data_IF_248950107265
#
_entry.id   IF_248950107265
#
_cell.length_a   1.000
_cell.length_b   1.000
_cell.length_c   1.000
_cell.angle_alpha   90.00
_cell.angle_beta   90.00
_cell.angle_gamma   90.00
#
_symmetry.space_group_name_H-M   'P 1'
#
loop_
_entity.id
_entity.type
_entity.pdbx_description
1 polymer ?
#
# COMPACT_ATOMS: atom_id res chain seq x y z
N UNK A 1 -12.83 -8.93 7.57
CA UNK A 1 -13.76 -9.94 6.61
C UNK A 1 -14.30 -9.48 5.39
N UNK A 2 -15.55 -9.50 5.82
CA UNK A 2 -16.60 -9.47 4.78
C UNK A 2 -16.32 -8.55 3.80
N UNK A 3 -15.64 -7.52 3.49
CA UNK A 3 -14.95 -6.60 2.57
C UNK A 3 -13.77 -7.27 2.17
N UNK A 4 -12.42 -7.59 2.49
CA UNK A 4 -11.15 -7.94 2.19
C UNK A 4 -11.65 -9.44 1.83
N UNK A 5 -12.52 -10.47 2.03
CA UNK A 5 -12.52 -11.95 1.87
C UNK A 5 -13.94 -12.18 1.02
N UNK A 6 -14.91 -11.88 1.78
CA UNK A 6 -16.13 -12.54 1.16
C UNK A 6 -16.82 -11.79 0.00
N UNK A 7 -16.69 -9.97 0.29
CA UNK A 7 -17.15 -9.31 -1.02
C UNK A 7 -15.98 -9.87 -2.49
N UNK A 8 -14.82 -9.77 -1.88
CA UNK A 8 -14.19 -10.07 -3.63
C UNK A 8 -13.70 -11.38 -3.69
N UNK A 9 -14.48 -12.62 -3.15
CA UNK A 9 -14.91 -13.66 -3.49
C UNK A 9 -16.03 -13.95 -4.45
N UNK A 10 -17.40 -12.74 -3.89
CA UNK A 10 -18.47 -12.88 -4.74
C UNK A 10 -18.04 -11.91 -5.92
N UNK A 11 -16.78 -11.45 -6.02
CA UNK A 11 -16.76 -10.15 -7.14
C UNK A 11 -16.30 -10.74 -7.66
N UNK A 12 -14.72 -12.21 -7.92
CA UNK A 12 -14.01 -12.51 -8.59
C UNK A 12 -15.38 -13.87 -9.34
N UNK A 13 -15.92 -14.65 -8.76
CA UNK A 13 -17.51 -15.67 -9.21
C UNK A 13 -18.08 -14.59 -10.26
N UNK A 14 -18.72 -13.81 -9.86
CA UNK A 14 -19.65 -12.35 -10.77
C UNK A 14 -18.59 -12.35 -11.97
N UNK A 15 -17.39 -11.88 -12.02
CA UNK A 15 -16.36 -11.67 -13.29
C UNK A 15 -16.13 -12.75 -13.97
N UNK A 16 -16.04 -13.87 -13.45
CA UNK A 16 -15.72 -15.18 -14.30
C UNK A 16 -16.76 -15.32 -14.78
N UNK A 17 -18.00 -15.73 -14.02
CA UNK A 17 -19.33 -16.03 -15.36
C UNK A 17 -19.77 -14.89 -16.06
N UNK A 18 -19.39 -13.52 -16.17
CA UNK A 18 -19.63 -12.60 -16.98
C UNK A 18 -18.43 -12.27 -18.41
N UNK A 19 -17.35 -13.24 -18.26
CA UNK A 19 -16.26 -12.69 -19.17
C UNK A 19 -15.40 -11.61 -18.81
N UNK A 20 -15.54 -11.08 -17.30
CA UNK A 20 -14.71 -9.98 -16.96
C UNK A 20 -13.66 -10.08 -16.32
N UNK A 21 -12.45 -8.87 -16.82
CA UNK A 21 -11.16 -8.86 -16.12
C UNK A 21 -11.40 -8.12 -14.87
N UNK A 22 -10.78 -8.65 -13.96
CA UNK A 22 -10.32 -7.73 -12.45
C UNK A 22 -9.56 -7.41 -11.92
N UNK A 23 -9.43 -5.92 -11.52
CA UNK A 23 -7.85 -5.39 -11.00
C UNK A 23 -8.56 -5.15 -9.88
N UNK A 24 -7.22 -5.73 -8.90
CA UNK A 24 -7.48 -6.01 -7.03
C UNK A 24 -6.25 -5.19 -6.89
N UNK A 25 -6.60 -4.30 -5.67
CA UNK A 25 -5.59 -3.59 -4.70
C UNK A 25 -5.31 -3.98 -3.84
N UNK A 26 -4.52 -4.91 -3.72
CA UNK A 26 -3.42 -5.57 -2.27
C UNK A 26 -2.19 -4.76 -1.65
N UNK A 27 -1.94 -5.51 -1.06
CA UNK A 27 -0.71 -5.16 0.01
C UNK A 27 0.24 -6.04 0.86
N UNK A 28 1.15 -5.06 0.84
CA UNK A 28 2.73 -5.84 1.44
C UNK A 28 2.03 -6.37 3.08
N UNK A 29 1.15 -6.78 3.52
CA UNK A 29 1.01 -6.57 4.70
C UNK A 29 0.50 -8.30 4.59
N UNK A 30 0.20 -8.58 3.31
CA UNK A 30 0.19 -10.14 2.97
C UNK A 30 1.73 -10.99 2.99
N UNK A 31 2.60 -10.29 3.03
CA UNK A 31 4.16 -10.82 4.18
C UNK A 31 4.31 -10.72 5.80
N UNK A 32 5.29 -11.62 5.85
CA UNK A 32 5.50 -11.37 7.46
C UNK A 32 6.32 -10.43 7.94
N UNK A 33 7.54 -9.37 6.55
CA UNK A 33 8.38 -8.23 7.21
C UNK A 33 9.50 -8.94 7.89
N UNK A 34 9.95 -10.39 7.90
CA UNK A 34 11.29 -10.89 8.12
C UNK A 34 12.19 -11.16 6.73
N UNK A 35 11.75 -10.50 5.80
CA UNK A 35 13.07 -10.66 4.63
C UNK A 35 14.30 -9.45 5.31
N UNK A 36 14.79 -9.53 4.74
CA UNK A 36 16.20 -8.53 4.54
C UNK A 36 16.55 -8.36 3.14
N UNK A 37 15.40 -8.15 2.33
CA UNK A 37 15.36 -8.00 1.19
C UNK A 37 14.20 -7.39 0.85
N UNK A 38 13.72 -7.27 -0.60
CA UNK A 38 12.31 -6.62 -0.99
C UNK A 38 11.87 -7.64 -1.34
N UNK A 39 10.05 -8.10 -0.71
CA UNK A 39 9.74 -9.44 -1.47
C UNK A 39 9.11 -9.20 -3.01
N UNK A 40 9.40 -10.62 -3.67
CA UNK A 40 8.66 -10.96 -5.16
C UNK A 40 7.52 -11.04 -5.22
N UNK A 41 6.97 -10.83 -6.43
CA UNK A 41 5.67 -11.22 -6.35
C UNK A 41 5.46 -12.79 -6.06
N UNK A 42 6.04 -13.51 -6.33
CA UNK A 42 6.29 -15.06 -6.43
C UNK A 42 6.50 -15.45 -4.57
N UNK A 43 7.03 -14.22 -4.08
CA UNK A 43 7.40 -15.02 -2.52
C UNK A 43 6.15 -15.47 -1.68
N UNK A 44 6.48 -16.00 -0.64
CA UNK A 44 5.53 -17.10 -0.47
C UNK A 44 5.01 -15.62 0.42
N UNK A 45 3.68 -15.43 0.89
CA UNK A 45 2.86 -15.11 1.34
C UNK A 45 2.56 -15.34 2.89
N UNK A 46 3.00 -15.02 3.49
CA UNK A 46 2.73 -15.32 5.14
C UNK A 46 2.29 -14.16 6.56
N UNK A 47 0.94 -13.71 6.17
CA UNK A 47 0.67 -12.69 6.55
C UNK A 47 0.60 -13.05 8.43
N UNK A 48 0.93 -11.59 9.11
CA UNK A 48 0.69 -12.08 11.10
C UNK A 48 -0.30 -11.42 10.92
N UNK A 49 -1.08 -10.23 10.59
CA UNK A 49 -2.37 -9.96 11.04
C UNK A 49 -3.96 -10.35 10.28
N UNK A 50 -4.50 -9.66 10.98
CA UNK A 50 -5.92 -10.33 10.40
C UNK A 50 -6.31 -9.53 9.23
N UNK A 51 -5.48 -8.19 8.81
CA UNK A 51 -5.91 -7.73 7.56
C UNK A 51 -5.17 -8.32 6.58
N UNK A 52 -3.79 -8.52 6.83
CA UNK A 52 -3.04 -9.35 6.09
C UNK A 52 -3.55 -10.38 5.58
N UNK A 53 -4.34 -11.21 6.42
CA UNK A 53 -4.87 -12.64 6.27
C UNK A 53 -5.94 -12.58 5.49
N UNK A 54 -6.99 -11.69 5.91
CA UNK A 54 -8.07 -11.40 4.85
C UNK A 54 -7.92 -11.01 3.38
N UNK A 55 -6.49 -10.57 3.44
CA UNK A 55 -6.50 -9.41 1.72
C UNK A 55 -5.87 -10.66 0.79
N UNK A 56 -4.89 -11.71 1.62
CA UNK A 56 -4.45 -12.83 0.73
C UNK A 56 -5.41 -14.09 0.53
N UNK A 57 -6.34 -13.84 1.70
CA UNK A 57 -7.81 -14.86 1.13
C UNK A 57 -8.38 -14.03 -0.13
N UNK A 58 -8.76 -12.80 -0.06
CA UNK A 58 -9.11 -12.33 -1.29
C UNK A 58 -8.42 -12.29 -2.64
N UNK A 59 -7.03 -12.16 -2.06
CA UNK A 59 -6.13 -12.69 -3.55
C UNK A 59 -6.64 -14.17 -4.12
N UNK A 60 -6.77 -14.89 -3.26
CA UNK A 60 -6.29 -16.63 -3.53
C UNK A 60 -7.99 -16.72 -4.35
N UNK A 61 -9.21 -16.17 -3.92
CA UNK A 61 -10.06 -16.20 -4.80
C UNK A 61 -10.20 -15.55 -6.23
N UNK A 62 -8.99 -14.57 -6.48
CA UNK A 62 -9.31 -13.99 -7.64
C UNK A 62 -8.43 -15.24 -8.46
N UNK A 63 -6.95 -15.50 -7.87
CA UNK A 63 -6.15 -16.15 -8.89
C UNK A 63 -6.79 -17.59 -8.82
N UNK A 64 -7.81 -18.20 -8.21
CA UNK A 64 -9.05 -19.70 -8.13
C UNK A 64 -9.93 -19.17 -9.26
N UNK A 65 -10.53 -18.22 -9.72
CA UNK A 65 -11.48 -18.23 -10.20
C UNK A 65 -11.04 -17.65 -11.44
N UNK A 66 -10.19 -16.30 -11.93
CA UNK A 66 -9.70 -15.75 -13.05
C UNK A 66 -8.79 -15.51 -13.79
N UNK A 67 -7.61 -16.89 -13.20
CA UNK A 67 -6.78 -17.05 -13.96
C UNK A 67 -6.44 -15.78 -14.59
N UNK A 68 -6.07 -15.99 -15.74
CA UNK A 68 -5.43 -14.61 -16.54
C UNK A 68 -6.17 -13.29 -16.87
N UNK A 69 -7.40 -13.39 -16.42
CA UNK A 69 -8.23 -11.92 -16.41
C UNK A 69 -8.03 -11.39 -14.83
N UNK A 70 -7.22 -11.97 -14.00
CA UNK A 70 -7.26 -11.63 -12.32
C UNK A 70 -5.69 -10.88 -12.98
N UNK A 71 -5.73 -9.47 -12.46
CA UNK A 71 -4.54 -8.78 -11.74
C UNK A 71 -4.58 -8.01 -10.14
N UNK A 72 -4.02 -8.21 -9.25
CA UNK A 72 -3.75 -8.01 -8.07
C UNK A 72 -2.35 -7.17 -8.17
N UNK A 73 -2.44 -6.10 -7.71
CA UNK A 73 -1.32 -5.11 -7.37
C UNK A 73 -1.26 -5.00 -6.24
N UNK A 74 -0.33 -5.69 -5.39
CA UNK A 74 0.42 -5.46 -3.91
C UNK A 74 1.07 -3.74 -3.81
N UNK A 75 0.70 -3.10 -2.94
CA UNK A 75 1.05 -1.93 -2.63
C UNK A 75 1.13 -1.51 -1.12
N UNK A 76 2.45 -0.44 -0.56
CA UNK A 76 2.67 -0.15 0.50
C UNK A 76 2.35 1.70 0.82
N UNK A 77 2.30 1.87 2.01
CA UNK A 77 2.09 2.99 2.48
C UNK A 77 1.72 4.09 1.75
N UNK A 78 0.18 3.74 1.51
CA UNK A 78 -0.26 4.36 0.48
C UNK A 78 -0.93 5.82 1.10
N UNK A 79 -0.70 7.00 0.26
CA UNK A 79 -0.96 8.21 0.63
C UNK A 79 -1.80 9.33 0.01
N UNK A 80 -2.52 10.30 0.04
CA UNK A 80 -3.21 11.01 -0.90
C UNK A 80 -3.73 11.74 -0.04
N UNK A 81 -3.96 13.08 -0.86
CA UNK A 81 -4.73 14.74 -0.47
C UNK A 81 -6.44 14.17 0.01
N UNK A 82 -6.37 13.24 0.02
CA UNK A 82 -8.05 12.45 0.23
C UNK A 82 -7.66 11.67 1.63
N UNK A 83 -8.49 11.53 2.38
CA UNK A 83 -8.91 10.98 3.74
C UNK A 83 -7.70 11.07 4.12
N UNK A 84 -8.17 10.13 5.78
CA UNK A 84 -6.80 10.17 6.89
C UNK A 84 -5.22 9.15 6.26
N UNK A 85 -4.42 9.35 6.55
CA UNK A 85 -3.13 8.46 6.21
C UNK A 85 -1.66 8.79 7.08
N UNK A 86 -1.32 8.60 6.87
CA UNK A 86 1.03 9.21 7.68
C UNK A 86 0.89 10.51 7.42
N UNK A 87 1.09 10.83 6.27
CA UNK A 87 1.01 12.43 5.84
C UNK A 87 0.53 13.49 6.57
N UNK A 88 -0.71 13.30 6.27
CA UNK A 88 -1.79 14.36 7.07
C UNK A 88 -1.68 14.16 8.55
N UNK A 89 -1.33 12.85 8.77
CA UNK A 89 -1.39 12.74 10.61
C UNK A 89 0.32 12.99 11.44
N UNK A 90 1.24 13.26 10.05
CA UNK A 90 2.25 13.99 10.74
C UNK A 90 2.99 15.31 10.61
N UNK A 91 1.98 15.79 9.46
CA UNK A 91 1.84 17.25 9.41
C UNK A 91 1.02 17.71 10.49
N UNK A 92 -0.26 17.59 10.95
CA UNK A 92 -1.25 18.11 12.37
C UNK A 92 -0.30 17.55 13.49
N UNK A 93 0.43 16.28 13.75
CA UNK A 93 1.41 16.25 15.04
C UNK A 93 2.35 16.82 15.09
N UNK A 94 2.68 17.54 14.02
CA UNK A 94 4.55 18.60 14.09
C UNK A 94 3.92 19.83 14.40
N UNK A 95 2.37 20.13 13.96
CA UNK A 95 1.95 21.66 14.07
C UNK A 95 1.42 21.50 15.86
N UNK A 96 0.95 20.59 16.41
CA UNK A 96 0.74 20.66 17.55
C UNK A 96 1.74 20.39 18.80
N UNK A 97 3.03 19.29 18.55
CA UNK A 97 4.00 19.00 19.35
C UNK A 97 5.08 19.88 19.20
N UNK A 98 5.92 20.16 20.66
CA UNK A 98 7.47 20.09 20.27
C UNK A 98 8.25 19.75 20.04
N UNK A 99 7.96 18.06 19.85
CA UNK A 99 9.23 16.73 19.26
C UNK A 99 7.57 15.80 19.37
N UNK A 100 8.66 14.68 18.67
CA UNK A 100 7.81 13.69 17.72
C UNK A 100 8.69 12.31 17.99
N UNK A 101 8.56 11.11 18.43
CA UNK A 101 9.44 10.02 18.45
C UNK A 101 8.62 9.19 16.93
N UNK A 102 9.11 8.73 16.34
CA UNK A 102 8.70 7.98 15.00
C UNK A 102 9.56 6.93 14.96
N UNK A 103 8.61 5.63 14.31
CA UNK A 103 9.79 4.08 14.59
C UNK A 103 10.49 4.14 13.36
N UNK A 104 11.93 3.57 13.35
CA UNK A 104 12.68 3.66 12.18
C UNK A 104 13.29 2.36 11.97
N UNK A 105 13.03 1.59 12.69
CA UNK A 105 13.00 -0.25 12.68
C UNK A 105 12.55 -0.47 11.24
N UNK A 106 11.33 -0.47 11.19
CA UNK A 106 10.64 -0.39 9.86
C UNK A 106 10.11 0.18 9.26
N UNK A 107 11.26 -0.94 7.40
CA UNK A 107 10.88 -0.69 6.49
C UNK A 107 9.74 -0.50 5.22
N UNK A 108 9.93 0.75 4.63
CA UNK A 108 8.89 0.28 3.66
C UNK A 108 9.10 1.20 2.92
N UNK A 109 7.78 0.97 1.46
CA UNK A 109 7.49 2.13 0.20
C UNK A 109 6.56 2.63 0.61
N UNK A 110 6.67 4.35 -0.10
CA UNK A 110 5.50 5.25 0.15
C UNK A 110 4.98 4.88 -1.04
N UNK A 111 3.94 5.14 -1.23
CA UNK A 111 2.92 5.25 -2.50
C UNK A 111 2.10 6.25 -2.32
N UNK A 112 2.17 7.13 -3.74
CA UNK A 112 0.99 8.10 -3.98
C UNK A 112 0.07 7.27 -4.68
N UNK A 113 -1.45 7.40 -3.91
CA UNK A 113 -2.68 7.32 -4.22
C UNK A 113 -2.90 7.61 -5.92
N UNK A 114 -2.05 8.79 -6.36
CA UNK A 114 -2.21 9.31 -7.82
C UNK A 114 -1.48 8.62 -8.72
N UNK A 115 -0.04 8.49 -8.64
CA UNK A 115 0.86 7.24 -8.96
C UNK A 115 0.33 6.22 -9.31
N UNK A 116 -0.25 5.46 -8.27
CA UNK A 116 -0.84 4.44 -7.99
C UNK A 116 -2.25 4.27 -9.49
N UNK A 117 -3.03 5.59 -9.37
CA UNK A 117 -4.10 5.47 -10.33
C UNK A 117 -3.40 5.39 -11.27
N UNK A 118 -2.14 6.30 -11.89
CA UNK A 118 -1.50 6.16 -13.40
C UNK A 118 -1.52 4.82 -13.72
N UNK A 119 -0.94 4.43 -12.94
CA UNK A 119 -0.33 2.41 -12.78
C UNK A 119 -1.73 1.83 -13.54
N UNK A 120 -2.27 2.07 -12.29
CA UNK A 120 -4.04 1.17 -12.78
C UNK A 120 -4.38 1.29 -14.18
N UNK A 121 -4.60 2.76 -14.75
CA UNK A 121 -5.26 3.32 -16.01
C UNK A 121 -4.26 2.50 -17.26
N UNK A 122 -3.10 2.21 -16.98
CA UNK A 122 -1.97 1.78 -17.39
C UNK A 122 -1.69 -0.14 -18.01
N UNK A 123 -2.38 -0.49 -16.58
CA UNK A 123 -2.51 -2.28 -16.40
C UNK A 123 -4.19 -2.41 -17.11
N UNK A 124 -4.72 -1.28 -17.23
CA UNK A 124 -6.20 -1.54 -18.18
C UNK A 124 -6.10 -1.31 -19.64
N UNK A 125 -5.60 -0.50 -19.94
CA UNK A 125 -4.79 -0.57 -21.66
C UNK A 125 -4.32 -2.02 -21.84
N UNK A 126 -3.28 -2.56 -21.13
CA UNK A 126 -2.87 -3.79 -21.51
C UNK A 126 -3.47 -4.90 -20.97
N UNK A 127 -3.90 -5.40 -21.81
CA UNK A 127 -4.84 -6.64 -21.78
C UNK A 127 -4.09 -8.32 -21.47
N UNK A 128 -2.50 -8.06 -21.59
CA UNK A 128 -2.43 -9.41 -21.65
C UNK A 128 -1.16 -9.05 -20.20
N UNK A 129 -1.16 -8.06 -19.62
CA UNK A 129 -0.80 -8.44 -17.71
C UNK A 129 -1.95 -8.87 -17.00
N UNK A 130 -1.83 -10.14 -16.38
CA UNK A 130 -2.16 -10.38 -15.24
C UNK A 130 -1.61 -11.34 -14.19
N UNK A 131 -2.05 -11.59 -12.95
CA UNK A 131 -1.43 -12.60 -12.00
C UNK A 131 -1.02 -11.29 -11.01
N UNK A 132 -0.08 -11.56 -10.15
CA UNK A 132 0.30 -10.63 -9.15
C UNK A 132 1.46 -9.47 -9.54
N UNK A 133 1.20 -8.33 -9.39
CA UNK A 133 2.16 -7.25 -9.46
C UNK A 133 2.50 -6.42 -8.15
N UNK A 134 3.55 -6.21 -8.07
CA UNK A 134 4.28 -5.33 -6.80
C UNK A 134 4.18 -3.35 -7.66
N UNK A 135 4.02 -2.83 -6.73
CA UNK A 135 3.94 -1.24 -6.97
C UNK A 135 4.25 -0.74 -6.10
N UNK A 136 5.29 0.42 -5.71
CA UNK A 136 5.69 1.48 -4.92
C UNK A 136 6.49 2.76 -5.93
N UNK A 137 6.48 3.81 -5.20
CA UNK A 137 6.87 4.80 -6.07
C UNK A 137 8.46 4.95 -5.80
N UNK A 138 9.21 4.26 -4.59
CA UNK A 138 10.67 4.49 -4.28
C UNK A 138 11.27 3.37 -4.02
N UNK A 139 12.14 4.03 -3.28
CA UNK A 139 13.03 3.34 -2.73
C UNK A 139 12.33 2.57 -1.21
N UNK A 140 13.00 1.69 -0.57
CA UNK A 140 12.63 1.19 0.86
C UNK A 140 13.16 2.24 2.19
N UNK A 141 12.01 2.64 2.77
CA UNK A 141 13.25 3.75 4.24
C UNK A 141 11.89 3.62 4.84
N UNK A 142 12.68 4.10 6.47
CA UNK A 142 12.04 4.12 7.46
C UNK A 142 10.62 5.21 7.85
N UNK A 143 9.36 5.06 8.78
CA UNK A 143 8.60 5.61 9.14
C UNK A 143 9.50 6.85 9.55
N UNK A 144 10.37 7.37 10.31
CA UNK A 144 11.10 7.98 10.66
C UNK A 144 11.87 8.66 9.16
N UNK A 145 12.72 8.36 8.56
CA UNK A 145 12.78 8.83 7.63
C UNK A 145 11.99 9.85 6.64
N UNK A 146 10.73 8.56 6.53
CA UNK A 146 9.49 9.58 6.02
C UNK A 146 8.57 10.93 6.53
N UNK A 147 8.62 10.53 7.64
CA UNK A 147 8.33 12.00 8.79
C UNK A 147 9.22 12.83 8.77
N UNK A 148 10.80 12.98 8.83
CA UNK A 148 11.84 13.74 8.25
C UNK A 148 11.54 14.47 6.62
N UNK A 149 11.02 13.70 5.80
CA UNK A 149 11.11 14.14 4.72
C UNK A 149 9.37 14.95 4.21
N UNK A 150 8.29 14.59 4.97
CA UNK A 150 7.40 15.31 4.77
C UNK A 150 7.17 16.56 5.84
N UNK A 151 8.38 16.66 7.28
CA UNK A 151 8.40 17.82 7.70
C UNK A 151 9.12 19.02 6.91
N UNK A 152 10.31 18.33 5.83
CA UNK A 152 10.84 19.17 5.39
C UNK A 152 10.34 19.88 4.39
N UNK A 153 9.31 19.27 3.22
CA UNK A 153 8.58 19.48 2.33
C UNK A 153 7.25 20.23 2.97
N UNK A 154 6.81 19.89 4.07
CA UNK A 154 5.60 20.97 4.74
C UNK A 154 5.80 21.75 5.12
N UNK A 155 7.15 22.51 5.74
CA UNK A 155 7.97 23.64 6.05
C UNK A 155 8.16 24.54 5.00
N UNK A 156 8.52 23.89 3.51
CA UNK A 156 9.28 24.80 2.57
C UNK A 156 7.81 25.09 2.14
N UNK A 157 6.71 24.20 2.21
CA UNK A 157 5.48 24.58 1.65
C UNK A 157 4.66 25.50 2.60
N UNK A 158 5.35 26.15 3.68
CA UNK A 158 4.35 26.99 4.60
C UNK A 158 2.68 25.91 5.42
N UNK A 159 3.19 24.52 5.18
CA UNK A 159 2.07 24.03 6.09
C UNK A 159 2.06 24.08 7.62
N UNK A 160 3.79 24.07 7.38
CA UNK A 160 4.43 24.28 8.90
C UNK A 160 4.84 25.35 9.36
N UNK A 161 4.85 26.09 10.26
CA UNK A 161 5.65 27.81 11.08
C UNK A 161 6.61 27.16 11.59
N UNK A 162 7.26 26.13 11.79
CA UNK A 162 8.45 26.12 12.25
C UNK A 162 8.79 24.52 12.11
N UNK A 163 9.78 23.90 12.40
CA UNK A 163 10.73 22.56 12.51
C UNK A 163 10.56 21.88 14.00
N UNK A 164 10.47 20.56 14.09
CA UNK A 164 10.12 19.96 15.63
C UNK A 164 11.43 19.37 15.31
N UNK A 165 11.72 18.93 16.97
CA UNK A 165 12.67 17.80 16.94
C UNK A 165 12.08 16.10 16.63
N UNK A 166 12.21 15.41 15.62
CA UNK A 166 12.42 14.24 15.48
C UNK A 166 13.23 13.24 15.95
N UNK A 167 12.60 12.43 17.13
CA UNK A 167 13.56 11.47 17.10
C UNK A 167 13.03 9.37 17.17
N UNK A 168 14.42 9.11 16.55
CA UNK A 168 14.14 7.66 15.33
C UNK A 168 13.62 6.61 17.06
N UNK A 169 12.73 5.99 17.02
CA UNK A 169 12.21 4.91 18.04
C UNK A 169 12.66 3.77 17.47
#
# INVERSE_FOLDING_TARGET
KIVNDEAVSRISSWASENDCRLIHISTDFVFDGTADKPYLPDDLACPIGVYGKTKLAGEKHIQESLAERGVIIRTSWLYSEFRQNFVKTMIRLMAEKPDLGVVSDQLGSPTSAHTLSCILLKVIEQQSVWGILHWCDGASISWYDFAVEIQKVAFKHGLLSKKIRLEPL
#
